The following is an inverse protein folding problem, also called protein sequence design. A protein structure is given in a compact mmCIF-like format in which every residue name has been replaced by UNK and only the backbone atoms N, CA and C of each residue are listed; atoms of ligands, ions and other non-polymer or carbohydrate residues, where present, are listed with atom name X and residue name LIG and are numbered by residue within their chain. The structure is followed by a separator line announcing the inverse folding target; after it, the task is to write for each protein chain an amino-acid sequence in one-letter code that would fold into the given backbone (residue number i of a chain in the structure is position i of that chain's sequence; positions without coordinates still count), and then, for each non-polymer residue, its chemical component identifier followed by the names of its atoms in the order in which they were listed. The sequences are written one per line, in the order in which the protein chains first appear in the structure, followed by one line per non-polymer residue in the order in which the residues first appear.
data_IF_577022612979
#
_entry.id   IF_577022612979
#
_cell.length_a   1.000
_cell.length_b   1.000
_cell.length_c   1.000
_cell.angle_alpha   90.00
_cell.angle_beta   90.00
_cell.angle_gamma   90.00
#
_symmetry.space_group_name_H-M   'P 1'
#
loop_
_entity.id
_entity.type
_entity.pdbx_description
1 polymer ?
#
# COMPACT_ATOMS: atom_id res chain seq x y z
N UNK A 1 0.42 21.66 -47.83
CA UNK A 1 0.78 21.61 -46.39
C UNK A 1 0.04 21.54 -45.50
N UNK A 2 -1.00 22.42 -45.70
CA UNK A 2 -2.13 23.14 -44.43
C UNK A 2 -2.75 21.83 -43.76
N UNK A 3 -2.64 20.55 -44.36
CA UNK A 3 -3.42 19.02 -43.49
C UNK A 3 -2.29 18.36 -42.46
N UNK A 4 -0.98 18.57 -42.17
CA UNK A 4 0.00 18.40 -41.17
C UNK A 4 -0.22 19.04 -40.11
N UNK A 5 -0.61 20.18 -39.88
CA UNK A 5 -0.29 21.05 -38.40
C UNK A 5 -1.93 20.83 -37.91
N UNK A 6 -2.93 20.60 -38.36
CA UNK A 6 -4.62 19.82 -37.90
C UNK A 6 -3.95 18.81 -37.24
N UNK A 7 -2.95 17.61 -37.17
CA UNK A 7 -2.95 16.12 -36.24
C UNK A 7 -1.72 16.60 -35.11
N UNK A 8 -1.32 18.30 -35.06
CA UNK A 8 -0.55 18.13 -34.03
C UNK A 8 -1.18 19.00 -32.86
N UNK A 9 -1.97 19.22 -33.47
CA UNK A 9 -2.95 20.37 -31.73
C UNK A 9 -3.70 19.41 -30.87
N UNK A 10 -3.98 18.01 -31.42
CA UNK A 10 -4.80 16.99 -30.57
C UNK A 10 -4.25 15.79 -29.72
N UNK A 11 -2.72 15.89 -30.32
CA UNK A 11 -1.93 14.92 -29.23
C UNK A 11 -0.94 15.86 -28.08
N UNK A 12 -1.43 17.02 -27.73
CA UNK A 12 -0.57 17.40 -26.66
C UNK A 12 -1.82 18.10 -25.74
N UNK A 13 -2.65 17.63 -25.62
CA UNK A 13 -4.37 18.28 -25.03
C UNK A 13 -4.80 16.26 -23.69
N UNK A 14 -4.51 16.18 -23.85
CA UNK A 14 -4.18 14.96 -22.84
C UNK A 14 -3.25 14.70 -21.85
N UNK A 15 -3.22 14.71 -20.74
CA UNK A 15 -2.41 14.82 -19.57
C UNK A 15 -1.73 13.40 -19.73
N UNK A 16 -0.29 13.47 -19.94
CA UNK A 16 0.37 11.92 -19.92
C UNK A 16 -0.02 10.76 -18.63
N UNK A 17 -0.06 9.72 -19.29
CA UNK A 17 -0.32 8.45 -18.26
C UNK A 17 -0.08 8.56 -16.97
N UNK A 18 1.59 8.63 -17.01
CA UNK A 18 2.49 8.78 -15.65
C UNK A 18 1.78 9.95 -14.61
N UNK A 19 1.80 11.41 -15.29
CA UNK A 19 1.11 12.11 -14.14
C UNK A 19 -0.56 12.32 -13.68
N UNK A 20 -1.03 11.37 -14.44
CA UNK A 20 -2.58 10.49 -14.45
C UNK A 20 -2.32 9.66 -13.34
N UNK A 21 -1.49 8.94 -13.22
CA UNK A 21 -1.49 7.90 -12.21
C UNK A 21 -0.47 8.94 -10.83
N UNK A 22 0.42 9.31 -11.16
CA UNK A 22 1.03 10.18 -10.27
C UNK A 22 -0.28 10.85 -8.92
N UNK A 23 -0.67 11.94 -10.00
CA UNK A 23 -2.14 12.32 -9.02
C UNK A 23 -3.18 10.94 -8.69
N UNK A 24 -3.72 9.94 -9.16
CA UNK A 24 -4.13 9.08 -8.33
C UNK A 24 -3.80 8.68 -6.87
N UNK A 25 -2.61 8.45 -7.16
CA UNK A 25 -2.01 8.12 -6.17
C UNK A 25 -1.83 8.97 -4.89
N UNK A 26 -1.37 10.50 -5.03
CA UNK A 26 -1.57 11.66 -4.51
C UNK A 26 -3.02 11.51 -3.77
N UNK A 27 -3.95 11.96 -4.81
CA UNK A 27 -5.23 11.76 -3.61
C UNK A 27 -5.61 10.41 -3.14
N UNK A 28 -5.30 9.41 -3.45
CA UNK A 28 -5.56 8.28 -2.69
C UNK A 28 -5.02 8.49 -1.20
N UNK A 29 -3.87 8.87 -1.19
CA UNK A 29 -2.90 9.24 0.01
C UNK A 29 -3.53 10.51 0.96
N UNK A 30 -3.79 11.53 0.11
CA UNK A 30 -4.55 12.04 0.96
C UNK A 30 -6.14 11.73 1.60
N UNK A 31 -6.99 11.54 0.67
CA UNK A 31 -8.05 10.06 0.96
C UNK A 31 -7.57 9.28 2.02
N UNK A 32 -6.67 8.49 2.15
CA UNK A 32 -6.06 7.71 3.68
C UNK A 32 -5.81 8.74 4.47
N UNK A 33 -5.54 9.98 4.68
CA UNK A 33 -4.92 10.60 5.72
C UNK A 33 -6.07 11.41 6.22
N UNK A 34 -7.48 11.77 5.22
CA UNK A 34 -8.18 12.47 5.82
C UNK A 34 -9.05 10.86 6.47
N UNK A 35 -8.96 9.85 6.49
CA UNK A 35 -10.22 8.99 6.98
C UNK A 35 -9.06 8.86 8.33
N UNK A 36 -8.15 8.48 8.43
CA UNK A 36 -7.14 8.53 9.75
C UNK A 36 -8.03 9.96 10.60
N UNK A 37 -7.71 10.77 10.20
CA UNK A 37 -8.01 12.15 11.29
C UNK A 37 -9.45 11.77 11.37
N UNK A 38 -11.32 11.80 10.26
CA UNK A 38 -11.61 11.25 10.96
C UNK A 38 -12.10 10.17 11.90
N UNK A 39 -11.47 9.25 11.35
CA UNK A 39 -11.20 7.96 12.80
C UNK A 39 -11.20 8.26 14.25
N UNK A 40 -9.76 9.46 13.96
CA UNK A 40 -9.55 9.94 15.69
C UNK A 40 -10.77 11.38 16.51
N UNK A 41 -11.44 11.87 15.31
CA UNK A 41 -12.13 12.70 15.70
C UNK A 41 -13.85 11.91 16.19
N UNK A 42 -14.05 10.86 15.71
CA UNK A 42 -15.01 10.19 15.83
C UNK A 42 -14.45 9.25 17.22
N UNK A 43 -13.47 8.76 17.58
CA UNK A 43 -13.18 8.39 19.02
C UNK A 43 -12.89 9.57 19.87
N UNK A 44 -12.60 11.00 19.50
CA UNK A 44 -12.50 12.16 20.69
C UNK A 44 -14.13 12.83 20.78
N UNK A 45 -15.37 12.36 20.06
CA UNK A 45 -16.04 12.51 19.82
C UNK A 45 -17.28 11.59 21.14
N UNK A 46 -16.85 10.33 20.76
CA UNK A 46 -16.96 8.95 21.40
C UNK A 46 -16.80 9.36 22.93
N UNK A 47 -15.50 9.74 23.22
CA UNK A 47 -15.21 10.34 24.54
C UNK A 47 -15.65 11.39 25.04
N UNK A 48 -16.24 12.45 24.54
CA UNK A 48 -16.85 13.65 24.64
C UNK A 48 -18.25 13.40 25.01
N UNK A 49 -18.84 12.90 24.45
CA UNK A 49 -20.37 12.13 24.77
C UNK A 49 -20.39 11.02 26.09
N UNK A 50 -19.46 10.50 26.22
CA UNK A 50 -19.44 9.34 27.36
C UNK A 50 -19.33 10.64 28.50
N UNK A 51 -17.98 11.06 28.57
CA UNK A 51 -17.88 11.96 29.47
C UNK A 51 -18.96 12.91 29.78
N UNK A 52 -20.02 13.15 29.23
CA UNK A 52 -20.99 14.26 29.49
C UNK A 52 -22.06 13.25 29.99
N UNK A 53 -22.41 12.13 29.18
CA UNK A 53 -23.79 11.43 29.71
C UNK A 53 -23.36 10.46 30.17
N UNK A 54 -22.24 9.82 30.82
CA UNK A 54 -21.69 8.78 32.06
C UNK A 54 -21.08 9.50 32.56
N UNK A 55 -20.90 10.32 33.14
CA UNK A 55 -19.30 10.69 34.49
C UNK A 55 -19.21 9.71 34.88
N UNK A 56 -17.95 9.76 35.65
CA UNK A 56 -17.31 9.12 36.32
C UNK A 56 -18.27 9.08 37.98
N UNK A 57 -18.85 7.78 38.61
CA UNK A 57 -19.35 7.50 39.86
C UNK A 57 -18.97 8.14 40.69
N UNK A 58 -19.40 9.36 41.55
CA UNK A 58 -19.31 9.60 42.68
C UNK A 58 -20.54 8.95 43.77
N UNK A 59 -19.64 8.38 44.39
CA UNK A 59 -20.60 7.59 45.99
C UNK A 59 -20.68 8.46 46.75
N UNK A 60 -21.79 8.84 47.26
CA UNK A 60 -22.05 9.12 48.30
C UNK A 60 -21.56 8.62 49.49
N UNK A 61 -21.76 9.09 50.47
CA UNK A 61 -21.22 8.95 52.10
C UNK A 61 -22.63 8.26 52.66
N UNK A 62 -23.90 8.53 52.72
CA UNK A 62 -24.54 8.30 53.28
C UNK A 62 -25.35 7.00 52.57
N UNK A 63 -26.01 6.05 53.91
CA UNK A 63 -26.59 4.50 53.04
C UNK A 63 -27.98 5.28 52.42
N UNK A 64 -28.62 6.40 53.04
CA UNK A 64 -30.16 6.54 52.22
C UNK A 64 -29.65 7.28 50.77
N UNK A 65 -28.75 7.82 50.69
CA UNK A 65 -28.31 8.23 49.32
C UNK A 65 -27.46 7.49 48.21
N UNK A 66 -26.85 6.70 48.46
CA UNK A 66 -26.41 5.47 48.05
C UNK A 66 -27.92 4.34 47.87
N UNK A 67 -28.70 4.09 48.21
CA UNK A 67 -29.81 3.42 48.18
C UNK A 67 -31.06 4.56 47.19
N UNK A 68 -31.09 5.53 46.95
CA UNK A 68 -31.57 6.03 45.98
C UNK A 68 -30.74 6.30 44.71
N UNK A 69 -29.41 6.10 44.65
CA UNK A 69 -29.02 6.10 43.26
C UNK A 69 -28.65 5.33 42.82
N UNK A 70 -28.54 3.62 43.76
CA UNK A 70 -28.99 2.78 43.19
C UNK A 70 -30.22 2.34 42.39
N UNK A 71 -31.30 3.00 43.04
CA UNK A 71 -32.84 2.96 42.14
C UNK A 71 -32.53 3.94 40.84
N UNK A 72 -31.84 5.04 41.10
CA UNK A 72 -32.08 5.73 39.59
C UNK A 72 -31.23 5.60 38.35
N UNK A 73 -29.96 4.91 39.30
CA UNK A 73 -29.06 4.23 38.14
C UNK A 73 -29.81 3.10 37.56
N UNK A 74 -30.63 1.92 38.24
CA UNK A 74 -31.37 0.67 37.52
C UNK A 74 -32.52 1.19 36.97
N UNK A 75 -33.32 2.42 37.05
CA UNK A 75 -34.35 3.26 36.26
C UNK A 75 -33.85 3.55 34.53
N UNK A 76 -32.88 4.52 34.96
CA UNK A 76 -31.95 4.91 33.70
C UNK A 76 -31.41 3.40 32.49
N UNK A 77 -30.91 2.24 33.02
CA UNK A 77 -30.81 1.27 32.75
C UNK A 77 -31.66 0.42 32.03
N UNK A 78 -32.88 0.47 32.02
CA UNK A 78 -33.97 0.54 31.54
C UNK A 78 -34.40 0.85 30.75
N UNK A 79 -34.94 2.13 30.53
CA UNK A 79 -34.48 3.51 29.80
C UNK A 79 -33.54 3.04 28.34
N UNK A 80 -32.24 2.80 28.98
CA UNK A 80 -31.18 3.08 27.97
C UNK A 80 -30.99 1.50 27.33
N UNK A 81 -31.42 0.71 27.53
CA UNK A 81 -31.59 -0.65 27.10
C UNK A 81 -32.59 -0.30 26.14
N UNK A 82 -33.85 -0.44 26.37
CA UNK A 82 -34.74 0.12 25.43
C UNK A 82 -34.45 1.23 24.16
N UNK A 83 -33.56 1.92 24.35
CA UNK A 83 -33.25 2.80 23.34
C UNK A 83 -32.05 2.21 22.55
N UNK A 84 -31.14 1.46 22.99
CA UNK A 84 -30.10 0.42 22.64
C UNK A 84 -31.14 -0.18 21.43
N UNK A 85 -31.95 -0.82 22.33
CA UNK A 85 -32.72 -2.00 21.39
C UNK A 85 -33.60 -1.42 20.38
N UNK A 86 -33.98 -0.54 19.94
CA UNK A 86 -34.65 0.64 19.17
C UNK A 86 -33.80 0.88 18.15
N UNK A 87 -32.62 1.44 18.41
CA UNK A 87 -31.40 2.32 17.71
C UNK A 87 -30.50 0.60 16.81
N UNK A 88 -30.18 -0.48 17.79
CA UNK A 88 -29.61 -1.84 17.16
C UNK A 88 -30.91 -2.40 16.04
N UNK A 89 -31.84 -2.12 16.22
CA UNK A 89 -32.96 -2.65 15.34
C UNK A 89 -33.10 -2.16 13.68
N UNK A 90 -33.11 -0.48 14.24
CA UNK A 90 -33.14 0.45 12.87
C UNK A 90 -31.61 0.16 12.17
N UNK A 91 -30.27 0.31 13.18
CA UNK A 91 -29.13 -0.37 12.56
C UNK A 91 -28.97 -1.48 11.40
N UNK A 92 -30.03 -2.81 12.11
CA UNK A 92 -29.99 -3.79 11.33
C UNK A 92 -31.25 -3.89 9.93
N UNK A 93 -32.09 -2.97 9.95
CA UNK A 93 -33.02 -2.61 8.99
C UNK A 93 -31.80 -2.13 7.46
N UNK A 94 -31.56 -1.04 8.24
CA UNK A 94 -30.33 -0.13 6.86
C UNK A 94 -29.24 -0.59 6.76
N UNK A 95 -28.77 -1.93 7.39
CA UNK A 95 -27.96 -3.17 6.69
C UNK A 95 -28.13 -4.04 5.84
N UNK A 96 -29.27 -4.42 6.22
CA UNK A 96 -30.17 -5.44 5.48
C UNK A 96 -30.92 -4.54 4.24
N UNK A 97 -31.30 -3.45 4.33
CA UNK A 97 -31.79 -3.11 2.94
C UNK A 97 -30.60 -2.29 2.11
N UNK A 98 -29.17 -2.56 2.65
CA UNK A 98 -27.94 -2.25 1.86
C UNK A 98 -27.25 -3.22 1.35
N UNK A 99 -27.53 -4.05 2.43
CA UNK A 99 -27.05 -5.57 1.45
C UNK A 99 -28.15 -6.49 0.75
N UNK A 100 -29.52 -5.75 0.19
CA UNK A 100 -30.13 -6.28 -1.05
C UNK A 100 -30.15 -5.27 -2.24
N UNK A 101 -29.78 -4.14 -1.74
CA UNK A 101 -29.16 -3.19 -2.70
C UNK A 101 -28.24 -3.62 -3.71
N UNK A 102 -26.74 -3.92 -2.79
CA UNK A 102 -25.72 -4.16 -3.04
C UNK A 102 -26.09 -5.88 -4.01
N UNK A 103 -26.86 -6.64 -4.08
CA UNK A 103 -27.10 -7.48 -4.63
C UNK A 103 -27.98 -7.25 -5.81
N UNK A 104 -28.91 -6.35 -5.88
CA UNK A 104 -29.32 -5.78 -6.94
C UNK A 104 -28.24 -4.54 -7.86
N UNK A 105 -27.48 -4.66 -7.50
CA UNK A 105 -26.30 -4.14 -7.86
C UNK A 105 -25.14 -4.88 -8.62
N UNK A 106 -25.20 -6.20 -8.39
CA UNK A 106 -24.39 -7.13 -8.44
C UNK A 106 -25.19 -7.68 -9.57
N UNK A 107 -26.15 -8.08 -9.97
CA UNK A 107 -27.40 -8.62 -10.49
C UNK A 107 -27.58 -7.51 -11.79
N UNK A 108 -27.73 -6.15 -11.52
CA UNK A 108 -27.38 -4.90 -12.65
C UNK A 108 -26.44 -4.76 -13.65
N UNK A 109 -25.45 -5.33 -12.95
CA UNK A 109 -23.91 -5.06 -13.60
C UNK A 109 -23.52 -5.78 -14.58
N UNK A 110 -24.76 -7.11 -14.51
CA UNK A 110 -24.50 -7.87 -15.50
C UNK A 110 -23.88 -9.40 -14.67
N UNK A 111 -24.64 -10.47 -14.46
CA UNK A 111 -23.64 -11.89 -13.82
C UNK A 111 -22.58 -11.79 -14.64
N UNK A 112 -21.17 -11.37 -14.09
CA UNK A 112 -19.91 -11.33 -14.38
C UNK A 112 -20.05 -13.51 -13.82
N UNK A 113 -19.61 -14.43 -15.18
CA UNK A 113 -19.82 -15.41 -14.81
C UNK A 113 -18.85 -15.84 -13.97
N UNK A 114 -18.88 -15.85 -12.56
CA UNK A 114 -18.81 -16.61 -11.54
C UNK A 114 -17.36 -17.21 -11.94
N UNK A 115 -16.11 -17.07 -12.14
CA UNK A 115 -15.40 -18.32 -12.59
C UNK A 115 -15.71 -19.19 -11.63
N UNK A 116 -15.96 -20.74 -12.54
CA UNK A 116 -16.45 -21.45 -11.54
C UNK A 116 -15.16 -21.75 -10.43
N UNK A 117 -15.57 -22.32 -8.63
CA UNK A 117 -14.65 -21.83 -7.62
C UNK A 117 -14.14 -23.06 -7.76
N UNK A 118 -12.74 -22.56 -8.17
CA UNK A 118 -11.47 -23.46 -8.19
C UNK A 118 -11.34 -23.77 -6.78
N UNK A 119 -10.99 -24.56 -5.84
CA UNK A 119 -10.54 -25.13 -4.74
C UNK A 119 -8.68 -24.49 -4.55
N UNK A 120 -8.57 -23.12 -4.27
CA UNK A 120 -7.61 -22.56 -4.45
C UNK A 120 -6.96 -23.24 -2.73
N UNK A 121 -6.09 -24.02 -2.55
CA UNK A 121 -4.87 -24.73 -2.04
C UNK A 121 -4.62 -23.16 -1.60
N UNK A 122 -4.17 -23.64 0.00
CA UNK A 122 -2.73 -22.38 0.05
C UNK A 122 -1.40 -21.77 -0.36
N UNK A 123 -1.43 -20.62 -0.71
CA UNK A 123 -0.70 -20.40 -1.63
C UNK A 123 0.90 -20.89 -0.69
N UNK A 124 1.82 -21.13 -1.21
CA UNK A 124 3.03 -21.68 -1.11
C UNK A 124 3.84 -20.37 0.04
N UNK A 125 3.31 -18.78 -0.44
CA UNK A 125 3.73 -18.20 0.55
C UNK A 125 2.98 -18.24 2.20
N UNK A 126 1.64 -18.46 2.01
CA UNK A 126 1.18 -18.41 3.29
C UNK A 126 1.19 -19.90 4.25
N UNK A 127 1.90 -21.30 3.20
CA UNK A 127 2.02 -22.48 3.87
C UNK A 127 3.65 -22.25 4.39
N UNK A 128 4.44 -20.98 3.80
CA UNK A 128 5.92 -21.34 4.33
C UNK A 128 5.48 -20.33 5.68
N UNK A 129 5.34 -19.11 5.33
CA UNK A 129 4.66 -18.69 6.53
C UNK A 129 4.74 -19.28 7.72
N UNK A 130 3.29 -20.47 7.65
CA UNK A 130 3.12 -20.71 8.86
C UNK A 130 3.84 -22.25 9.30
N UNK A 131 4.49 -22.54 8.59
CA UNK A 131 5.79 -23.60 8.64
C UNK A 131 7.46 -23.02 9.01
N UNK A 132 7.50 -21.96 8.68
CA UNK A 132 9.01 -21.33 9.12
C UNK A 132 8.95 -20.29 9.53
N UNK A 133 7.67 -19.41 10.11
CA UNK A 133 7.88 -18.27 10.52
C UNK A 133 8.42 -17.33 9.83
N UNK A 134 8.91 -16.34 11.44
CA UNK A 134 9.52 -14.83 10.63
C UNK A 134 10.41 -15.02 9.96
N UNK A 135 10.92 -16.22 9.51
CA UNK A 135 12.63 -16.65 9.05
C UNK A 135 12.61 -16.70 7.63
N UNK A 136 11.83 -17.02 7.18
CA UNK A 136 11.51 -16.95 5.13
C UNK A 136 9.98 -16.32 4.93
N UNK A 137 10.31 -14.79 5.60
CA UNK A 137 9.72 -13.74 4.71
C UNK A 137 10.29 -13.45 3.27
N UNK A 138 10.15 -14.39 2.52
CA UNK A 138 10.57 -13.83 1.24
C UNK A 138 9.86 -12.89 0.50
N UNK A 139 9.45 -12.18 0.85
CA UNK A 139 8.24 -10.81 -0.06
C UNK A 139 8.38 -11.16 -1.40
N UNK A 140 7.46 -11.83 -2.48
CA UNK A 140 7.57 -12.24 -3.45
C UNK A 140 7.08 -11.05 -4.34
N UNK A 141 7.48 -10.02 -4.22
CA UNK A 141 7.30 -8.69 -4.52
C UNK A 141 8.32 -8.52 -5.69
N UNK A 142 7.59 -8.61 -7.30
CA UNK A 142 8.70 -8.76 -8.09
C UNK A 142 9.61 -7.42 -7.81
N UNK A 143 9.36 -6.72 -7.53
CA UNK A 143 10.38 -5.54 -7.13
C UNK A 143 11.86 -6.28 -6.28
N UNK A 144 11.66 -7.17 -5.23
CA UNK A 144 12.38 -7.44 -4.75
C UNK A 144 14.10 -8.14 -5.52
N UNK A 145 13.28 -8.98 -6.33
CA UNK A 145 13.98 -9.62 -6.93
C UNK A 145 14.83 -8.89 -8.00
N UNK A 146 14.32 -8.00 -8.48
CA UNK A 146 15.32 -7.10 -9.24
C UNK A 146 17.00 -6.89 -8.50
N UNK A 147 18.21 -6.75 -9.10
CA UNK A 147 19.46 -6.49 -8.58
C UNK A 147 19.18 -5.03 -8.25
N UNK A 148 19.56 -4.53 -7.32
CA UNK A 148 19.59 -2.92 -7.11
C UNK A 148 21.02 -2.53 -7.54
N UNK A 149 20.76 -2.17 -8.81
CA UNK A 149 22.44 -1.36 -8.76
C UNK A 149 22.85 -0.17 -7.82
N UNK A 150 23.49 -0.97 -7.01
CA UNK A 150 24.42 0.39 -5.47
C UNK A 150 24.98 1.13 -6.46
N UNK A 151 24.62 2.17 -6.34
CA UNK A 151 25.01 3.58 -6.66
C UNK A 151 26.35 3.56 -5.59
N UNK A 152 26.93 3.19 -5.25
CA UNK A 152 28.37 3.09 -4.58
C UNK A 152 29.32 4.23 -4.13
N UNK A 153 28.65 5.20 -3.19
CA UNK A 153 30.06 6.14 -2.40
C UNK A 153 30.57 5.22 -1.89
N UNK A 154 31.92 5.68 -2.17
CA UNK A 154 33.14 4.75 -0.98
C UNK A 154 32.95 3.13 -0.41
N UNK A 155 34.03 2.89 -0.81
CA UNK A 155 35.84 2.32 -0.55
C UNK A 155 36.17 1.38 -1.02
N UNK A 156 35.58 0.63 -2.28
CA UNK A 156 36.31 0.11 -2.44
C UNK A 156 37.52 -0.06 -3.76
N UNK A 157 38.41 1.21 -3.82
CA UNK A 157 39.15 1.73 -4.73
C UNK A 157 40.40 0.87 -4.57
N UNK A 158 40.20 -0.14 -4.02
CA UNK A 158 41.58 -1.16 -4.68
C UNK A 158 41.79 -2.32 -5.35
N UNK A 159 40.51 -3.03 -5.86
CA UNK A 159 40.39 -4.23 -6.56
C UNK A 159 39.85 -3.97 -8.20
N UNK A 160 39.80 -2.53 -8.39
CA UNK A 160 39.21 -2.25 -9.77
C UNK A 160 40.51 -1.63 -10.33
N UNK A 161 41.81 -2.09 -10.06
CA UNK A 161 42.94 -1.42 -10.90
C UNK A 161 43.28 -2.03 -11.86
N UNK A 162 43.00 -3.37 -11.64
CA UNK A 162 43.25 -4.41 -12.56
C UNK A 162 42.59 -4.98 -13.83
N UNK A 163 41.30 -3.57 -14.16
CA UNK A 163 40.61 -3.51 -15.64
C UNK A 163 41.25 -2.65 -16.97
N UNK A 164 42.99 -3.38 -17.24
CA UNK A 164 43.67 -2.93 -17.94
C UNK A 164 43.19 -1.68 -19.29
N UNK A 165 44.20 -0.79 -18.85
CA UNK A 165 43.74 0.25 -19.62
C UNK A 165 44.76 0.26 -21.30
N UNK A 166 42.94 0.08 -21.69
CA UNK A 166 43.31 -0.65 -23.79
C UNK A 166 44.24 0.04 -23.92
N UNK A 167 44.70 1.50 -24.09
CA UNK A 167 45.57 2.42 -24.86
C UNK A 167 46.72 2.10 -24.96
N UNK A 168 47.36 1.46 -23.71
CA UNK A 168 48.85 0.80 -23.80
C UNK A 168 49.31 -0.16 -24.77
N UNK A 169 48.39 -0.84 -25.43
CA UNK A 169 48.70 -1.69 -26.51
C UNK A 169 49.24 -1.67 -27.77
N UNK A 170 49.22 0.35 -28.17
CA UNK A 170 49.22 0.30 -29.89
C UNK A 170 50.46 1.16 -29.73
N UNK A 171 50.87 1.85 -29.00
CA UNK A 171 52.43 2.29 -28.91
C UNK A 171 53.91 1.47 -29.15
N UNK A 172 53.49 0.56 -28.62
CA UNK A 172 54.96 -0.44 -28.48
C UNK A 172 55.21 -0.78 -30.10
N UNK A 173 54.29 -0.67 -31.20
CA UNK A 173 54.71 -1.41 -32.18
C UNK A 173 55.00 -0.20 -33.36
N UNK A 174 55.36 1.52 -33.12
CA UNK A 174 55.76 2.54 -33.47
C UNK A 174 57.58 2.61 -33.28
N UNK A 175 58.22 1.59 -33.69
CA UNK A 175 59.28 1.50 -33.98
C UNK A 175 60.54 0.56 -34.64
N UNK A 176 59.91 -0.13 -35.49
CA UNK A 176 60.89 -0.92 -36.37
C UNK A 176 61.23 -0.46 -37.54
N UNK A 177 61.89 0.87 -37.53
CA UNK A 177 62.63 1.44 -38.42
C UNK A 177 64.16 0.99 -38.62
N UNK A 178 64.64 -0.08 -39.49
CA UNK A 178 65.66 -1.01 -39.46
C UNK A 178 65.55 -2.23 -40.32
N UNK A 179 66.34 -1.34 -41.51
CA UNK A 179 66.47 -2.53 -42.99
C UNK A 179 67.06 -3.94 -42.70
N UNK A 180 66.11 -4.60 -42.78
CA UNK A 180 65.84 -6.31 -43.22
C UNK A 180 67.32 -6.60 -44.03
N UNK A 181 68.02 -6.94 -43.50
CA UNK A 181 69.12 -8.40 -44.58
C UNK A 181 68.46 -9.18 -44.50
N UNK A 182 68.72 -9.64 -46.23
CA UNK A 182 68.23 -11.18 -46.18
C UNK A 182 69.13 -11.53 -47.00
N UNK A 183 69.99 -12.57 -46.52
CA UNK A 183 71.01 -13.39 -46.71
C UNK A 183 71.18 -14.51 -45.93
N UNK A 184 71.33 -15.66 -46.30
CA UNK A 184 71.57 -16.72 -46.89
C UNK A 184 71.85 -18.36 -46.60
N UNK A 185 71.84 -19.17 -47.60
CA UNK A 185 71.78 -20.81 -47.24
C UNK A 185 70.92 -21.42 -46.26
N UNK A 186 70.83 -22.90 -46.49
CA UNK A 186 71.05 -23.76 -47.56
C UNK A 186 69.75 -25.27 -47.14
N UNK A 187 70.26 -25.86 -48.05
CA UNK A 187 70.06 -27.01 -48.50
C UNK A 187 68.30 -27.38 -49.84
#
# INVERSE_FOLDING_TARGET
MKQRQAANMTENKKMSMSRKHSLKSLMLQVARDLLEVEAGEKVQERKKYMEEHCPPLCLPSSKEELQALCKDLHEKIIVIDEERYNLEHKAIMVVDEVKDLNIKIVDLKGKFKKPPLKKVRMSADAMLQALLGSKHKVNLDLRANLKQVKKEVKEEDKELRDVGDWRKSIEDKAGMGGRKKMFETEA
#
